data_IF_779683233072
#
_entry.id   IF_779683233072
#
_cell.length_a   1.000
_cell.length_b   1.000
_cell.length_c   1.000
_cell.angle_alpha   90.00
_cell.angle_beta   90.00
_cell.angle_gamma   90.00
#
_symmetry.space_group_name_H-M   'P 1'
#
loop_
_entity.id
_entity.type
_entity.pdbx_description
1 polymer ?
#
# COMPACT_ATOMS: atom_id res chain seq x y z
N UNK A 1 12.03 -0.43 21.99
CA UNK A 1 12.29 -1.47 22.24
C UNK A 1 12.64 -2.56 21.43
N UNK A 2 14.44 -3.11 21.51
CA UNK A 2 14.66 -3.97 20.88
C UNK A 2 13.89 -5.19 20.52
N UNK A 3 13.77 -5.51 19.10
CA UNK A 3 12.70 -6.56 18.60
C UNK A 3 13.93 -7.47 18.20
N UNK A 4 13.98 -8.85 18.75
CA UNK A 4 14.50 -10.39 19.18
C UNK A 4 13.96 -10.93 17.91
N UNK A 5 12.56 -11.21 17.48
CA UNK A 5 11.67 -11.98 17.18
C UNK A 5 10.77 -11.47 16.30
N UNK A 6 10.75 -11.10 15.77
CA UNK A 6 9.15 -10.13 15.08
C UNK A 6 8.21 -10.95 14.55
N UNK A 7 6.78 -10.86 14.72
CA UNK A 7 5.56 -11.70 14.06
C UNK A 7 5.58 -10.67 12.76
N UNK A 8 5.73 -11.39 11.88
CA UNK A 8 5.83 -11.01 10.43
C UNK A 8 4.17 -11.71 9.68
N UNK A 9 3.53 -10.69 9.42
CA UNK A 9 2.30 -11.18 8.22
C UNK A 9 2.26 -11.02 7.03
N UNK A 10 2.29 -12.44 5.94
CA UNK A 10 2.59 -11.65 5.13
C UNK A 10 1.29 -11.86 4.39
N UNK A 11 1.20 -10.10 3.67
CA UNK A 11 -0.29 -10.00 3.03
C UNK A 11 -0.30 -9.86 1.86
N UNK A 12 -0.44 -10.64 0.86
CA UNK A 12 -0.84 -10.53 -0.70
C UNK A 12 -1.73 -9.21 -1.21
N UNK A 13 -2.64 -8.68 -0.22
CA UNK A 13 -3.29 -7.53 -0.85
C UNK A 13 -4.39 -8.17 -1.82
N UNK A 14 -5.56 -7.54 -2.21
CA UNK A 14 -6.22 -7.79 -3.31
C UNK A 14 -5.93 -7.58 -4.60
N UNK A 15 -5.03 -7.06 -4.84
CA UNK A 15 -4.60 -6.45 -5.68
C UNK A 15 -3.04 -7.39 -6.53
N UNK A 16 -2.83 -8.67 -5.68
CA UNK A 16 -1.88 -9.42 -5.86
C UNK A 16 -1.47 -10.06 -7.18
N UNK A 17 -2.77 -10.04 -7.83
CA UNK A 17 -2.49 -10.22 -9.59
C UNK A 17 -1.16 -9.06 -9.97
N UNK A 18 -1.96 -8.25 -9.33
CA UNK A 18 -1.02 -6.47 -10.29
C UNK A 18 0.75 -6.80 -9.96
N UNK A 19 1.17 -7.83 -9.13
CA UNK A 19 2.72 -7.98 -8.78
C UNK A 19 3.16 -9.10 -9.56
N UNK A 20 4.41 -8.10 -10.48
CA UNK A 20 4.87 -9.12 -11.71
C UNK A 20 5.32 -10.10 -10.72
N UNK A 21 6.23 -11.05 -11.84
CA UNK A 21 7.12 -12.55 -11.20
C UNK A 21 7.99 -12.11 -9.86
N UNK A 22 8.74 -11.92 -10.65
CA UNK A 22 9.63 -11.60 -9.61
C UNK A 22 9.13 -10.52 -8.36
N UNK A 23 8.47 -10.00 -8.02
CA UNK A 23 7.96 -9.11 -7.07
C UNK A 23 7.60 -10.02 -6.14
N UNK A 24 6.46 -11.00 -6.97
CA UNK A 24 6.17 -12.17 -6.41
C UNK A 24 7.24 -12.87 -5.29
N UNK A 25 8.22 -13.28 -6.57
CA UNK A 25 9.24 -14.27 -6.17
C UNK A 25 10.09 -13.79 -4.98
N UNK A 26 10.34 -12.41 -5.24
CA UNK A 26 11.39 -11.41 -3.77
C UNK A 26 10.45 -11.78 -2.53
N UNK A 27 9.01 -10.96 -3.14
CA UNK A 27 8.15 -10.99 -1.37
C UNK A 27 8.31 -12.85 -0.62
N UNK A 28 8.21 -13.84 -1.09
CA UNK A 28 7.98 -14.94 -1.01
C UNK A 28 9.49 -15.18 -0.56
N UNK A 29 10.65 -14.93 -0.86
CA UNK A 29 11.90 -15.32 -0.63
C UNK A 29 12.21 -14.64 0.65
N UNK A 30 11.88 -13.41 0.85
CA UNK A 30 12.31 -12.70 2.03
C UNK A 30 11.56 -12.78 3.12
N UNK A 31 10.19 -13.49 2.99
CA UNK A 31 9.60 -14.00 4.30
C UNK A 31 10.28 -14.98 4.32
N UNK A 32 10.47 -16.53 3.86
CA UNK A 32 11.20 -17.49 3.76
C UNK A 32 12.73 -17.41 4.79
N UNK A 33 13.44 -15.83 3.83
CA UNK A 33 14.61 -15.39 4.57
C UNK A 33 14.50 -14.89 6.30
N UNK A 34 13.69 -14.42 5.83
CA UNK A 34 12.89 -13.81 7.42
C UNK A 34 12.97 -14.48 8.74
N UNK A 35 12.08 -16.06 8.10
CA UNK A 35 12.03 -16.67 9.48
C UNK A 35 12.85 -17.61 9.57
N UNK A 36 13.85 -18.07 8.69
CA UNK A 36 15.02 -19.09 9.17
C UNK A 36 16.10 -17.78 10.29
N UNK A 37 15.77 -16.98 9.66
CA UNK A 37 16.35 -15.74 11.31
C UNK A 37 15.80 -15.25 12.40
N UNK A 38 14.58 -16.45 12.28
CA UNK A 38 14.03 -16.20 13.64
C UNK A 38 13.13 -15.88 13.89
N UNK A 39 12.43 -14.64 12.96
CA UNK A 39 10.81 -14.41 12.47
C UNK A 39 9.93 -15.56 12.66
N UNK A 40 8.44 -15.10 13.08
CA UNK A 40 7.50 -15.54 13.49
C UNK A 40 6.53 -15.21 11.97
N UNK A 41 6.56 -16.16 10.93
CA UNK A 41 6.25 -16.03 9.72
C UNK A 41 4.88 -16.23 9.45
N UNK A 42 3.63 -15.97 9.15
CA UNK A 42 2.28 -16.41 8.88
C UNK A 42 1.18 -15.39 7.88
N UNK A 43 0.66 -16.33 7.20
CA UNK A 43 0.02 -15.44 6.36
C UNK A 43 -1.53 -14.92 6.41
N UNK A 44 -1.36 -13.59 6.42
CA UNK A 44 -2.92 -12.67 6.52
C UNK A 44 -2.92 -12.33 5.07
N UNK A 45 -5.02 -12.34 4.85
CA UNK A 45 -5.49 -12.34 4.67
C UNK A 45 -6.44 -10.96 4.66
N UNK A 46 -7.05 -10.33 3.87
CA UNK A 46 -8.34 -9.75 4.31
C UNK A 46 -9.64 -10.31 4.25
N UNK A 47 -10.32 -9.81 5.13
CA UNK A 47 -11.58 -10.10 4.61
C UNK A 47 -12.52 -10.05 3.49
N UNK A 48 -13.30 -10.88 3.00
CA UNK A 48 -13.99 -11.36 1.48
C UNK A 48 -14.94 -9.77 1.75
N UNK A 49 -15.24 -8.70 2.23
CA UNK A 49 -15.92 -7.99 2.62
C UNK A 49 -15.12 -6.95 1.86
N UNK A 50 -13.61 -6.64 1.66
CA UNK A 50 -12.67 -5.87 1.41
C UNK A 50 -11.99 -6.51 0.36
N UNK A 51 -12.69 -7.23 -0.35
CA UNK A 51 -12.27 -7.56 -2.05
C UNK A 51 -12.47 -6.17 -3.06
N UNK A 52 -13.47 -5.15 -3.02
CA UNK A 52 -13.42 -3.95 -3.43
C UNK A 52 -12.57 -2.64 -3.41
N UNK A 53 -12.12 -2.79 -1.69
CA UNK A 53 -11.44 -1.89 -1.08
C UNK A 53 -10.99 -0.63 -2.02
N UNK A 54 -9.93 -1.09 -3.45
CA UNK A 54 -9.12 -0.14 -3.69
C UNK A 54 -10.80 0.65 -4.85
N UNK A 55 -11.50 0.02 -4.99
CA UNK A 55 -12.76 0.71 -5.70
C UNK A 55 -13.09 2.07 -4.51
N UNK A 56 -13.20 1.35 -3.08
CA UNK A 56 -13.94 2.62 -2.50
C UNK A 56 -12.62 3.88 -2.02
N UNK A 57 -11.37 3.70 -2.03
CA UNK A 57 -10.54 4.37 -2.14
C UNK A 57 -10.61 5.38 -3.37
N UNK A 58 -10.47 5.01 -4.73
CA UNK A 58 -10.93 5.54 -5.71
C UNK A 58 -12.04 6.37 -5.81
N UNK A 59 -13.26 5.97 -5.39
CA UNK A 59 -14.27 6.85 -5.00
C UNK A 59 -14.32 8.47 -4.59
N UNK A 60 -13.13 7.75 -3.19
CA UNK A 60 -13.45 8.74 -2.03
C UNK A 60 -12.10 9.50 -2.93
N UNK A 61 -10.92 9.25 -3.34
CA UNK A 61 -9.93 10.03 -3.91
C UNK A 61 -10.70 11.15 -4.99
N UNK A 62 -11.70 10.44 -5.63
CA UNK A 62 -12.03 11.33 -7.07
C UNK A 62 -12.81 12.58 -6.04
N UNK A 63 -14.10 11.78 -5.48
CA UNK A 63 -14.69 12.69 -5.02
C UNK A 63 -14.32 13.97 -3.90
N UNK A 64 -13.46 13.85 -3.13
CA UNK A 64 -11.87 14.71 -2.63
C UNK A 64 -11.39 15.27 -3.69
N UNK A 65 -10.80 15.00 -4.44
CA UNK A 65 -10.16 15.61 -5.41
C UNK A 65 -11.28 16.88 -6.05
N UNK A 66 -12.22 16.62 -6.61
CA UNK A 66 -12.72 17.26 -7.36
C UNK A 66 -13.35 18.50 -6.51
N UNK A 67 -13.70 18.70 -5.15
CA UNK A 67 -13.53 19.88 -3.99
C UNK A 67 -12.22 20.33 -3.55
N UNK A 68 -11.30 19.42 -3.39
CA UNK A 68 -9.94 19.85 -3.19
C UNK A 68 -9.67 20.91 -4.18
N UNK A 69 -9.64 20.82 -5.39
CA UNK A 69 -9.15 21.68 -6.36
C UNK A 69 -10.12 22.74 -7.13
N UNK A 70 -11.23 22.84 -6.43
CA UNK A 70 -12.69 23.47 -7.27
C UNK A 70 -11.48 24.98 -7.50
N UNK A 71 -10.75 25.35 -7.25
CA UNK A 71 -10.14 27.03 -7.43
C UNK A 71 -9.53 26.72 -8.17
N UNK A 72 -8.76 26.15 -8.72
CA UNK A 72 -7.34 25.35 -9.85
C UNK A 72 -8.57 25.25 -10.87
N UNK A 73 -9.78 24.31 -10.59
CA UNK A 73 -10.46 24.27 -11.84
C UNK A 73 -11.32 24.77 -12.43
N UNK A 74 -11.54 25.89 -11.40
CA UNK A 74 -12.59 27.28 -12.15
C UNK A 74 -12.22 28.42 -12.65
N UNK A 75 -10.64 28.45 -12.01
CA UNK A 75 -9.98 29.45 -11.99
C UNK A 75 -9.16 29.47 -13.36
N UNK A 76 -8.28 28.44 -13.41
CA UNK A 76 -7.27 27.96 -14.09
C UNK A 76 -6.64 26.67 -14.60
N UNK A 77 -8.27 26.61 -15.24
CA UNK A 77 -8.62 24.75 -15.49
C UNK A 77 -7.17 24.47 -16.95
N UNK A 78 -6.42 25.53 -17.37
CA UNK A 78 -5.67 25.16 -18.00
C UNK A 78 -4.02 25.26 -17.58
N UNK A 79 -3.99 25.64 -16.58
CA UNK A 79 -2.83 24.97 -15.62
C UNK A 79 -2.60 23.95 -15.18
N UNK A 80 -3.83 23.04 -14.80
CA UNK A 80 -3.91 21.49 -14.41
C UNK A 80 -3.16 20.79 -15.56
N UNK A 81 -2.69 19.63 -14.75
CA UNK A 81 -2.23 18.35 -15.81
C UNK A 81 -3.48 17.82 -15.99
N UNK A 82 -2.91 16.99 -17.12
CA UNK A 82 -3.88 15.88 -18.14
C UNK A 82 -4.14 14.98 -16.96
N UNK A 83 -3.06 14.06 -16.25
CA UNK A 83 -2.61 13.04 -15.28
C UNK A 83 -3.94 13.60 -14.14
N UNK A 84 -4.30 14.57 -13.63
CA UNK A 84 -5.49 15.50 -12.76
C UNK A 84 -6.45 15.30 -13.14
N UNK A 85 -6.42 15.90 -14.14
CA UNK A 85 -8.36 16.53 -14.95
C UNK A 85 -8.55 14.71 -15.73
N UNK A 86 -7.70 14.15 -16.25
CA UNK A 86 -8.57 13.31 -16.86
C UNK A 86 -8.63 11.92 -15.73
N UNK A 87 -7.34 11.85 -14.76
CA UNK A 87 -7.53 10.59 -13.96
C UNK A 87 -8.82 10.97 -12.97
N UNK A 88 -7.97 11.31 -11.62
CA UNK A 88 -9.00 11.37 -10.34
C UNK A 88 -10.18 12.45 -10.08
N UNK A 89 -9.95 13.24 -10.99
CA UNK A 89 -11.04 14.17 -10.93
C UNK A 89 -12.59 14.17 -11.82
N UNK A 90 -12.23 13.48 -13.29
CA UNK A 90 -12.86 13.23 -13.80
C UNK A 90 -13.81 11.62 -13.29
N UNK A 91 -13.09 10.82 -12.67
CA UNK A 91 -13.72 9.85 -12.00
C UNK A 91 -14.32 10.78 -10.84
N UNK A 92 -14.07 12.01 -9.94
CA UNK A 92 -14.86 12.48 -8.95
C UNK A 92 -16.05 13.30 -9.67
N UNK A 93 -16.01 13.66 -10.80
CA UNK A 93 -17.48 14.06 -11.30
C UNK A 93 -18.53 13.20 -11.81
N UNK A 94 -18.03 11.87 -11.26
CA UNK A 94 -19.03 10.83 -11.65
C UNK A 94 -19.54 9.59 -10.16
N UNK A 95 -18.64 10.49 -9.40
CA UNK A 95 -19.45 9.53 -8.14
C UNK A 95 -20.01 10.47 -7.31
N UNK A 96 -21.41 10.17 -7.67
CA UNK A 96 -22.46 10.42 -6.54
C UNK A 96 -22.14 10.39 -4.88
N UNK A 97 -22.82 11.54 -4.02
CA UNK A 97 -22.86 11.75 -2.67
C UNK A 97 -23.18 10.30 -2.08
N UNK A 98 -24.05 9.35 -2.17
CA UNK A 98 -24.34 8.30 -2.01
C UNK A 98 -23.12 7.32 -1.90
N UNK A 99 -22.54 7.29 -3.35
CA UNK A 99 -21.50 6.37 -3.22
C UNK A 99 -20.04 6.38 -2.36
N UNK A 100 -20.08 7.98 -2.26
CA UNK A 100 -18.78 8.74 -1.44
C UNK A 100 -19.10 8.00 -0.22
N UNK A 101 -20.18 8.37 0.19
CA UNK A 101 -21.27 8.05 1.79
C UNK A 101 -20.67 6.42 2.16
N UNK A 102 -20.74 5.45 0.95
CA UNK A 102 -20.54 4.57 1.33
C UNK A 102 -19.32 3.65 1.42
N UNK A 103 -18.97 4.47 0.76
CA UNK A 103 -17.26 3.96 0.26
C UNK A 103 -16.36 4.90 2.11
N UNK A 104 -16.85 5.82 2.25
CA UNK A 104 -16.07 6.54 3.93
C UNK A 104 -16.40 5.15 4.80
N UNK A 105 -17.69 4.91 4.85
CA UNK A 105 -18.67 3.40 5.89
C UNK A 105 -17.53 2.49 5.74
N UNK A 106 -17.16 2.17 4.35
CA UNK A 106 -16.21 0.36 4.46
C UNK A 106 -15.03 1.19 4.13
N UNK A 107 -14.23 2.67 4.01
CA UNK A 107 -13.26 2.75 5.02
C UNK A 107 -13.13 2.90 6.14
N UNK A 108 -13.94 2.83 7.10
CA UNK A 108 -14.16 2.91 8.54
C UNK A 108 -13.97 1.72 8.82
N UNK A 109 -14.83 0.96 8.17
CA UNK A 109 -14.88 -0.69 8.81
C UNK A 109 -13.37 -1.53 8.69
N UNK A 110 -13.29 -1.19 7.00
CA UNK A 110 -11.67 -1.60 6.78
C UNK A 110 -10.42 -1.19 7.93
N UNK A 111 -10.07 0.01 8.16
CA UNK A 111 -9.28 0.47 9.25
C UNK A 111 -9.01 -0.28 10.47
N UNK A 112 -10.79 -0.43 11.11
CA UNK A 112 -10.52 -1.24 12.05
C UNK A 112 -10.37 -3.23 11.83
N UNK A 113 -10.65 -3.19 10.71
CA UNK A 113 -10.40 -5.07 10.17
C UNK A 113 -8.66 -4.72 10.13
N UNK A 114 -8.19 -3.74 9.70
CA UNK A 114 -6.35 -3.73 9.56
C UNK A 114 -6.28 -3.84 10.98
N UNK A 115 -6.60 -2.61 12.11
CA UNK A 115 -6.08 -2.83 13.21
C UNK A 115 -5.72 -4.21 13.62
N UNK A 116 -6.56 -4.78 13.47
CA UNK A 116 -7.53 -6.21 14.53
C UNK A 116 -6.03 -6.95 13.79
N UNK A 117 -4.93 -7.12 12.63
CA UNK A 117 -4.66 -7.96 12.08
C UNK A 117 -3.21 -7.83 13.15
N UNK A 118 -3.29 -6.65 13.58
CA UNK A 118 -1.84 -7.15 14.40
C UNK A 118 -2.55 -7.43 15.89
N UNK A 119 -3.25 -7.46 16.19
CA UNK A 119 -3.41 -8.84 17.69
C UNK A 119 -2.34 -10.13 17.35
N UNK A 120 -2.13 -10.31 16.12
CA UNK A 120 -1.39 -11.61 15.77
C UNK A 120 0.05 -11.03 14.98
N UNK A 121 -0.13 -10.32 14.67
CA UNK A 121 1.92 -9.54 14.07
C UNK A 121 1.91 -8.17 14.40
N UNK A 122 3.41 -8.03 14.45
CA UNK A 122 4.08 -6.78 14.69
C UNK A 122 4.01 -6.02 13.34
N UNK A 123 4.51 -6.49 11.96
CA UNK A 123 3.88 -5.73 10.85
C UNK A 123 3.17 -6.61 9.90
N UNK A 124 2.63 -6.23 8.80
CA UNK A 124 2.69 -6.89 7.35
C UNK A 124 3.73 -6.86 6.58
N UNK A 125 3.81 -7.70 5.93
CA UNK A 125 5.12 -7.40 4.88
C UNK A 125 4.50 -7.26 3.49
N UNK A 126 4.48 -6.91 2.51
CA UNK A 126 3.91 -6.59 1.49
C UNK A 126 4.44 -6.08 0.24
N UNK A 127 4.03 -6.40 -1.27
CA UNK A 127 4.57 -5.21 -2.36
C UNK A 127 4.65 -3.89 -2.18
N UNK A 128 5.86 -3.21 -2.34
CA UNK A 128 5.81 -1.62 -2.41
C UNK A 128 5.00 -1.23 -4.03
N UNK A 129 5.67 -2.01 -4.76
CA UNK A 129 5.18 -1.51 -6.31
C UNK A 129 4.88 -2.57 -6.82
N UNK A 130 4.41 -2.76 -8.07
CA UNK A 130 4.12 -3.94 -9.00
C UNK A 130 5.34 -4.52 -9.40
N UNK A 131 6.24 -4.04 -9.72
CA UNK A 131 7.95 -4.40 -10.05
C UNK A 131 8.56 -3.57 -10.29
N UNK A 132 9.74 -3.49 -11.05
CA UNK A 132 10.93 -2.29 -11.11
C UNK A 132 10.46 -1.18 -11.74
N UNK A 133 10.93 0.00 -11.55
CA UNK A 133 10.48 1.34 -12.21
C UNK A 133 10.58 1.19 -13.02
N UNK A 134 9.23 1.86 -14.17
CA UNK A 134 9.34 2.10 -15.55
C UNK A 134 10.33 2.85 -16.08
N UNK A 135 10.50 2.51 -17.48
CA UNK A 135 11.31 3.27 -18.28
C UNK A 135 10.66 4.77 -18.51
N UNK A 136 12.09 5.36 -18.37
CA UNK A 136 11.34 7.03 -18.81
C UNK A 136 10.93 8.14 -17.71
N UNK A 137 10.71 9.37 -18.25
CA UNK A 137 9.60 10.11 -17.23
C UNK A 137 8.28 10.37 -16.87
N UNK A 138 7.73 9.38 -18.41
CA UNK A 138 6.26 9.78 -18.72
C UNK A 138 5.38 9.43 -17.81
N UNK A 139 5.95 8.16 -17.13
CA UNK A 139 5.36 7.32 -15.99
C UNK A 139 5.54 7.44 -14.90
N UNK A 140 5.43 7.41 -13.59
CA UNK A 140 5.91 7.60 -12.70
C UNK A 140 5.49 6.32 -11.49
N UNK A 141 4.74 5.22 -12.23
CA UNK A 141 4.24 3.49 -11.22
C UNK A 141 3.22 3.59 -11.11
N UNK A 142 2.73 2.08 -11.01
CA UNK A 142 0.88 2.32 -10.47
C UNK A 142 1.13 2.20 -8.96
N UNK A 143 0.39 3.31 -8.07
CA UNK A 143 0.65 3.13 -6.64
C UNK A 143 -0.59 1.85 -5.64
N UNK A 144 -0.83 0.99 -7.17
CA UNK A 144 -1.92 0.34 -6.53
C UNK A 144 -1.79 -0.60 -4.81
N UNK A 145 -0.42 -0.84 -4.79
CA UNK A 145 0.05 -1.29 -3.86
C UNK A 145 -0.17 -0.70 -2.61
N UNK A 146 0.01 0.83 -2.57
CA UNK A 146 -0.17 1.99 -1.28
C UNK A 146 -1.10 2.54 -1.14
N UNK A 147 -1.79 2.70 -2.17
CA UNK A 147 -3.61 3.19 -2.21
C UNK A 147 -4.72 2.33 -0.49
N UNK A 148 -4.06 0.91 -0.97
CA UNK A 148 -4.98 0.30 0.88
C UNK A 148 -4.64 0.70 1.75
N UNK A 149 -2.73 1.03 1.89
CA UNK A 149 -2.47 1.22 3.30
C UNK A 149 -2.90 2.69 3.55
N UNK A 150 -2.41 3.75 2.32
CA UNK A 150 -3.72 5.53 2.73
C UNK A 150 -4.72 5.24 3.16
N UNK A 151 -5.46 4.00 2.48
CA UNK A 151 -6.60 4.53 3.10
C UNK A 151 -7.12 3.71 4.45
N UNK A 152 -5.73 2.69 4.74
CA UNK A 152 -5.87 2.65 6.40
C UNK A 152 -5.20 2.94 7.26
N UNK A 153 -4.39 4.46 6.87
CA UNK A 153 -4.07 5.44 7.40
C UNK A 153 -2.96 4.75 8.14
N UNK A 154 -2.19 3.63 7.79
CA UNK A 154 -0.98 2.99 8.49
C UNK A 154 0.14 3.51 8.19
N UNK A 155 1.43 3.96 9.01
CA UNK A 155 2.52 4.00 8.76
C UNK A 155 2.87 3.02 7.83
N UNK A 156 4.06 2.82 6.87
CA UNK A 156 4.96 2.24 5.77
C UNK A 156 6.38 2.21 5.82
N UNK A 157 7.14 1.26 5.30
CA UNK A 157 8.57 1.29 5.34
C UNK A 157 8.88 0.42 4.05
N UNK A 158 9.38 0.97 3.16
CA UNK A 158 10.04 0.16 1.78
C UNK A 158 11.75 0.16 2.57
N UNK A 159 11.98 -1.52 2.12
CA UNK A 159 13.54 -1.93 2.35
C UNK A 159 13.98 -2.07 1.02
N UNK A 160 14.51 -2.14 0.66
CA UNK A 160 15.39 -2.94 -0.82
C UNK A 160 15.56 -4.42 -0.45
N UNK A 161 15.37 -5.11 -1.36
CA UNK A 161 15.65 -6.28 -0.79
C UNK A 161 16.09 -7.21 -2.15
N UNK A 162 16.13 -6.60 -3.16
CA UNK A 162 16.91 -7.40 -4.33
C UNK A 162 16.89 -6.70 -5.42
N UNK A 163 17.25 -7.34 -6.40
CA UNK A 163 17.58 -6.53 -7.78
C UNK A 163 16.54 -6.99 -8.99
N UNK A 164 15.75 -6.90 -9.76
CA UNK A 164 15.08 -7.28 -10.34
C UNK A 164 15.66 -7.12 -12.19
N UNK A 165 15.03 -7.92 -13.11
CA UNK A 165 15.49 -8.72 -14.63
C UNK A 165 16.10 -7.56 -14.63
N UNK A 166 16.04 -6.10 -15.41
CA UNK A 166 16.13 -4.92 -15.81
C UNK A 166 17.76 -4.31 -14.96
N UNK A 167 17.87 -4.70 -13.71
CA UNK A 167 18.99 -4.20 -12.83
C UNK A 167 18.48 -3.32 -12.01
N UNK A 168 17.29 -3.17 -11.61
CA UNK A 168 16.74 -1.77 -11.09
C UNK A 168 16.46 -2.56 -9.40
N UNK A 169 16.39 -1.73 -9.00
CA UNK A 169 16.18 -1.89 -7.06
C UNK A 169 14.35 -2.68 -6.90
N UNK A 170 14.37 -3.49 -6.35
CA UNK A 170 12.74 -3.87 -5.95
C UNK A 170 13.23 -3.95 -4.39
N UNK A 171 11.99 -3.87 -4.07
CA UNK A 171 11.74 -3.54 -2.21
C UNK A 171 10.74 -4.41 -2.15
N UNK A 172 10.91 -4.84 -0.42
CA UNK A 172 9.42 -5.05 0.12
C UNK A 172 9.01 -4.13 1.37
N UNK A 173 7.88 -3.87 1.30
CA UNK A 173 7.38 -2.64 2.23
C UNK A 173 7.02 -3.09 3.51
N UNK A 174 6.84 -3.04 5.02
CA UNK A 174 6.51 -3.26 6.12
C UNK A 174 5.36 -1.80 6.58
N UNK A 175 4.35 -2.89 6.49
CA UNK A 175 2.95 -1.73 7.26
C UNK A 175 2.84 -2.40 8.64
N UNK A 176 2.62 -1.18 9.43
CA UNK A 176 2.73 -1.17 10.97
C UNK A 176 1.28 -0.93 11.28
N UNK A 177 0.75 -1.22 12.81
CA UNK A 177 -0.33 -0.68 13.23
C UNK A 177 -0.14 1.36 13.30
N UNK A 178 -1.43 1.44 12.75
CA UNK A 178 -1.80 3.49 13.12
C UNK A 178 -1.20 3.39 14.48
N UNK A 179 -0.35 4.96 14.28
CA UNK A 179 -0.09 5.88 15.48
C UNK A 179 1.25 4.25 16.31
N UNK A 180 1.77 3.79 15.59
CA UNK A 180 2.94 2.64 16.12
C UNK A 180 4.18 3.31 15.11
N UNK A 181 4.28 4.31 14.65
CA UNK A 181 5.67 4.08 14.01
C UNK A 181 6.55 3.59 14.68
N UNK A 182 7.28 3.97 16.00
CA UNK A 182 7.89 3.40 16.50
C UNK A 182 8.36 2.05 16.44
N UNK A 183 7.50 1.56 16.75
CA UNK A 183 7.26 0.08 16.60
C UNK A 183 7.83 -0.83 15.46
N UNK A 184 7.92 0.25 14.05
CA UNK A 184 7.30 -0.13 12.48
C UNK A 184 8.77 0.29 12.33
N UNK A 185 9.17 1.10 12.94
CA UNK A 185 10.76 1.65 12.44
C UNK A 185 11.73 0.58 13.27
N UNK A 186 11.23 -0.18 14.44
CA UNK A 186 12.35 -0.88 15.09
C UNK A 186 12.07 -2.15 14.60
N UNK A 187 10.93 -2.75 13.98
CA UNK A 187 11.03 -3.79 13.84
C UNK A 187 11.53 -3.93 11.80
N UNK A 188 11.78 -2.88 11.35
CA UNK A 188 12.01 -2.33 9.86
C UNK A 188 13.87 -2.20 10.14
N UNK A 189 13.91 -1.69 11.26
CA UNK A 189 15.29 -2.15 11.68
C UNK A 189 16.21 -3.55 11.83
N UNK A 190 15.31 -4.38 12.42
CA UNK A 190 15.62 -5.77 13.06
C UNK A 190 15.35 -6.23 11.26
N UNK A 191 13.73 -6.30 10.09
CA UNK A 191 14.09 -6.43 8.92
C UNK A 191 15.55 -6.61 7.84
N UNK A 192 16.11 -5.06 8.25
CA UNK A 192 17.08 -4.70 6.96
C UNK A 192 18.15 -5.10 7.59
N UNK A 193 18.67 -5.55 8.64
CA UNK A 193 20.04 -6.30 9.19
C UNK A 193 19.82 -7.54 8.58
N UNK A 194 18.79 -8.27 8.12
CA UNK A 194 18.32 -9.56 8.05
C UNK A 194 17.89 -9.98 6.81
N UNK A 195 18.19 -8.66 5.74
CA UNK A 195 17.84 -8.80 4.52
C UNK A 195 18.96 -9.33 3.53
N UNK A 196 20.46 -9.21 3.94
CA UNK A 196 21.51 -9.19 3.02
C UNK A 196 21.93 -10.81 3.42
#
# INVERSE_FOLDING_TARGET
RDIDRPRIGICRSPVWDKAEHETKVLLEATATRLADKGATVVDVSFAAAFATIIDDHAAITGWESVRNYADERLRNPDKMSAEIKDGPMKRGLEVGFERYVAAQRQAVAFRAHVDSLFDKVDVLLTPSAPGEAPEGIGFTGDPVFNSIWTLAHTPCVTLPAGIGAKGLPLGVQLVGLRHADDRLLSTAAWVAAHLD
#
